data_IF_506567968564
#
_entry.id   IF_506567968564
#
_cell.length_a   1.000
_cell.length_b   1.000
_cell.length_c   1.000
_cell.angle_alpha   90.00
_cell.angle_beta   90.00
_cell.angle_gamma   90.00
#
_symmetry.space_group_name_H-M   'P 1'
#
loop_
_entity.id
_entity.type
_entity.pdbx_description
1 polymer ?
#
# COMPACT_ATOMS: atom_id res chain seq x y z
N UNK A 1 6.72 -50.80 -4.93
CA UNK A 1 8.68 -50.71 -4.65
C UNK A 1 8.84 -50.78 -5.84
N UNK A 2 9.56 -50.07 -6.49
CA UNK A 2 10.63 -49.64 -7.83
C UNK A 2 11.77 -50.81 -7.72
N UNK A 3 11.18 -51.52 -8.93
CA UNK A 3 12.52 -52.65 -9.34
C UNK A 3 13.14 -52.32 -10.40
N UNK A 4 14.56 -53.25 -10.22
CA UNK A 4 15.33 -53.24 -11.31
C UNK A 4 14.79 -53.01 -12.79
N UNK A 5 14.88 -52.37 -13.80
CA UNK A 5 14.60 -52.35 -14.65
C UNK A 5 12.96 -50.82 -14.66
N UNK A 6 12.36 -50.52 -13.78
CA UNK A 6 11.33 -49.81 -13.88
C UNK A 6 11.69 -48.60 -14.28
N UNK A 7 11.03 -47.34 -14.86
CA UNK A 7 10.78 -46.55 -14.85
C UNK A 7 10.57 -45.16 -14.06
N UNK A 8 11.36 -44.74 -13.37
CA UNK A 8 11.13 -44.20 -12.23
C UNK A 8 11.68 -42.33 -12.24
N UNK A 9 10.36 -42.24 -11.36
CA UNK A 9 10.59 -40.38 -11.37
C UNK A 9 11.15 -40.18 -10.07
N UNK A 10 11.74 -39.03 -9.60
CA UNK A 10 12.57 -38.71 -8.50
C UNK A 10 11.60 -38.04 -7.73
N UNK A 11 11.42 -37.63 -6.38
CA UNK A 11 10.58 -37.62 -5.64
C UNK A 11 10.92 -35.83 -5.31
N UNK A 12 12.30 -36.05 -5.09
CA UNK A 12 12.61 -34.46 -4.48
C UNK A 12 13.52 -34.02 -5.41
N UNK A 13 13.37 -34.51 -6.97
CA UNK A 13 13.96 -33.62 -7.74
C UNK A 13 13.48 -33.52 -9.55
N UNK A 14 14.11 -33.32 -10.32
CA UNK A 14 12.84 -32.86 -11.50
C UNK A 14 14.12 -33.73 -12.29
N UNK A 15 13.15 -34.94 -13.22
CA UNK A 15 13.74 -35.92 -13.68
C UNK A 15 13.26 -37.10 -13.31
N UNK A 16 14.07 -38.14 -14.07
CA UNK A 16 13.61 -39.74 -13.80
C UNK A 16 14.48 -40.48 -15.01
N UNK A 17 14.29 -41.82 -14.76
CA UNK A 17 15.24 -42.48 -15.60
C UNK A 17 14.95 -44.43 -15.15
N UNK A 18 16.35 -44.74 -15.94
CA UNK A 18 15.76 -46.52 -15.91
C UNK A 18 16.44 -46.82 -14.68
N UNK A 19 15.78 -47.53 -13.50
CA UNK A 19 16.86 -48.41 -12.78
C UNK A 19 17.44 -49.49 -12.99
N UNK A 20 18.90 -49.40 -13.53
CA UNK A 20 19.65 -50.02 -13.40
C UNK A 20 20.26 -51.31 -12.97
N UNK A 21 20.35 -51.00 -11.55
CA UNK A 21 20.70 -51.75 -10.89
C UNK A 21 20.21 -51.61 -8.71
N UNK A 22 19.97 -52.21 -8.38
CA UNK A 22 19.81 -51.50 -7.16
C UNK A 22 21.16 -51.97 -5.67
N UNK A 23 21.37 -51.46 -5.25
CA UNK A 23 22.73 -51.90 -3.99
C UNK A 23 22.01 -51.56 -2.75
N UNK A 24 21.86 -52.53 -1.82
CA UNK A 24 21.01 -52.10 -0.71
C UNK A 24 19.50 -51.17 -0.72
N UNK A 25 20.12 -49.96 0.00
CA UNK A 25 18.81 -48.65 -0.18
C UNK A 25 18.98 -48.07 -1.27
N UNK A 26 19.94 -48.09 -2.28
CA UNK A 26 20.80 -46.86 -3.66
C UNK A 26 20.04 -47.77 -4.39
N UNK A 27 19.43 -47.07 -5.64
CA UNK A 27 18.95 -47.38 -6.62
C UNK A 27 19.86 -46.49 -7.63
N UNK A 28 20.91 -47.46 -8.59
CA UNK A 28 20.98 -46.69 -10.03
C UNK A 28 20.36 -46.36 -11.28
N UNK A 29 20.09 -44.68 -11.31
CA UNK A 29 18.91 -44.68 -12.54
C UNK A 29 19.75 -44.11 -13.62
N UNK A 30 19.55 -44.85 -14.57
CA UNK A 30 20.45 -44.43 -15.97
C UNK A 30 19.02 -43.72 -16.47
N UNK A 31 19.38 -42.35 -17.03
CA UNK A 31 19.00 -41.12 -17.34
C UNK A 31 20.05 -40.67 -18.40
N UNK A 32 19.47 -41.14 -19.86
CA UNK A 32 20.18 -41.16 -21.48
C UNK A 32 22.07 -41.23 -21.30
N UNK A 33 22.24 -42.17 -20.67
CA UNK A 33 23.57 -42.86 -20.82
C UNK A 33 24.23 -41.97 -19.31
N UNK A 34 23.90 -41.38 -18.35
CA UNK A 34 24.54 -40.92 -17.26
C UNK A 34 23.77 -41.78 -15.80
N UNK A 35 24.57 -42.82 -15.39
CA UNK A 35 24.23 -43.55 -13.84
C UNK A 35 24.31 -42.36 -12.76
N UNK A 36 23.12 -42.23 -12.26
CA UNK A 36 23.23 -41.43 -11.06
C UNK A 36 22.64 -42.57 -9.72
N UNK A 37 23.09 -42.80 -8.92
CA UNK A 37 23.18 -43.25 -7.23
C UNK A 37 21.79 -42.25 -6.75
N UNK A 38 20.46 -42.90 -6.23
CA UNK A 38 19.44 -42.48 -6.28
C UNK A 38 18.95 -43.34 -4.62
N UNK A 39 18.74 -42.76 -4.10
CA UNK A 39 17.53 -43.96 -2.55
C UNK A 39 16.71 -44.11 -3.24
N UNK A 40 16.43 -45.54 -2.66
CA UNK A 40 15.20 -46.17 -3.95
C UNK A 40 13.61 -45.80 -3.07
N UNK A 41 13.80 -45.01 -1.70
CA UNK A 41 12.56 -44.94 -1.35
C UNK A 41 12.00 -43.25 -1.61
N UNK A 42 13.10 -42.76 -2.49
CA UNK A 42 12.71 -41.38 -3.43
C UNK A 42 12.60 -41.83 -4.92
N UNK A 43 12.62 -43.05 -5.50
CA UNK A 43 12.30 -43.00 -6.75
C UNK A 43 10.92 -43.89 -6.36
N UNK A 44 10.02 -43.49 -7.13
CA UNK A 44 8.50 -43.21 -7.69
C UNK A 44 8.43 -44.24 -8.87
N UNK A 45 7.86 -45.53 -8.93
CA UNK A 45 7.07 -46.05 -10.28
C UNK A 45 6.43 -45.42 -10.94
N UNK A 46 6.78 -44.87 -12.41
CA UNK A 46 5.26 -44.77 -13.27
C UNK A 46 4.89 -45.93 -13.77
N UNK A 47 3.71 -46.17 -13.81
CA UNK A 47 2.81 -47.18 -14.91
C UNK A 47 2.47 -46.36 -15.44
N UNK A 48 2.79 -46.38 -17.12
CA UNK A 48 2.06 -45.73 -18.54
C UNK A 48 1.36 -46.82 -19.03
N UNK A 49 -0.01 -46.96 -18.19
CA UNK A 49 -1.39 -47.32 -18.73
C UNK A 49 -2.24 -45.90 -19.18
N UNK A 50 -1.88 -46.10 -21.03
CA UNK A 50 -3.43 -45.33 -21.44
C UNK A 50 -4.46 -46.09 -21.45
N UNK A 51 -5.86 -45.04 -20.89
CA UNK A 51 -6.67 -45.22 -21.82
C UNK A 51 -8.05 -44.58 -20.99
N UNK A 52 -8.85 -43.76 -22.29
CA UNK A 52 -10.12 -43.54 -21.73
C UNK A 52 -11.41 -42.82 -20.88
N UNK A 53 -10.96 -41.76 -21.40
CA UNK A 53 -12.76 -40.82 -21.69
C UNK A 53 -13.94 -41.01 -20.35
N UNK A 54 -13.91 -40.06 -19.74
CA UNK A 54 -15.31 -39.50 -19.27
C UNK A 54 -17.00 -39.88 -20.18
N UNK A 55 -17.33 -40.58 -19.37
CA UNK A 55 -19.00 -40.79 -19.67
C UNK A 55 -20.20 -40.53 -18.03
N UNK A 56 -20.37 -39.48 -17.74
CA UNK A 56 -21.00 -39.00 -16.83
C UNK A 56 -22.75 -39.49 -17.34
N UNK A 57 -23.45 -40.32 -16.13
CA UNK A 57 -24.97 -40.31 -16.21
C UNK A 57 -25.52 -39.56 -14.97
N UNK A 58 -26.31 -38.87 -14.90
CA UNK A 58 -26.73 -37.83 -14.23
C UNK A 58 -28.11 -38.52 -13.25
N UNK A 59 -28.47 -38.33 -11.88
CA UNK A 59 -29.41 -38.65 -11.06
C UNK A 59 -29.54 -37.53 -10.10
N UNK A 60 -30.50 -36.48 -10.18
CA UNK A 60 -30.75 -35.09 -9.34
C UNK A 60 -31.11 -35.49 -8.36
N UNK A 61 -31.33 -35.22 -7.60
CA UNK A 61 -31.44 -34.67 -5.39
C UNK A 61 -32.86 -34.38 -5.27
N UNK A 62 -33.39 -35.00 -4.27
CA UNK A 62 -33.96 -33.72 -3.17
C UNK A 62 -34.45 -34.63 -2.03
N UNK A 63 -34.92 -34.34 -1.09
CA UNK A 63 -34.34 -34.18 0.46
C UNK A 63 -34.68 -34.70 1.60
N UNK A 64 -34.29 -34.25 2.57
CA UNK A 64 -34.71 -34.94 4.36
C UNK A 64 -34.40 -35.91 4.79
N UNK A 65 -34.03 -36.38 5.99
CA UNK A 65 -34.25 -35.24 7.23
C UNK A 65 -32.66 -35.34 8.00
N UNK A 66 -32.99 -34.33 9.22
CA UNK A 66 -32.41 -33.82 10.15
C UNK A 66 -31.41 -35.05 11.19
N UNK A 67 -30.39 -34.98 10.90
CA UNK A 67 -29.48 -35.58 12.51
C UNK A 67 -27.85 -34.79 12.30
N UNK A 68 -28.16 -33.98 13.54
CA UNK A 68 -26.71 -33.56 14.30
C UNK A 68 -26.39 -34.94 15.21
N UNK A 69 -24.87 -35.06 15.67
CA UNK A 69 -23.79 -34.83 15.16
C UNK A 69 -22.96 -35.98 15.59
N UNK A 70 -22.34 -36.32 14.53
CA UNK A 70 -21.35 -38.08 14.88
C UNK A 70 -19.96 -37.39 14.67
N UNK A 71 -19.18 -37.17 15.80
CA UNK A 71 -17.39 -37.26 15.86
C UNK A 71 -16.76 -37.97 14.58
N UNK A 72 -16.74 -37.16 13.39
CA UNK A 72 -15.47 -37.80 12.35
C UNK A 72 -14.44 -37.11 13.08
N UNK A 73 -13.83 -38.52 13.77
CA UNK A 73 -12.07 -38.85 14.13
C UNK A 73 -11.66 -38.19 13.28
N UNK A 74 -10.99 -37.61 13.16
CA UNK A 74 -9.85 -36.85 12.09
C UNK A 74 -8.49 -38.02 12.34
N UNK A 75 -8.54 -38.47 11.88
CA UNK A 75 -7.23 -39.68 12.39
C UNK A 75 -6.24 -38.48 11.49
N UNK A 76 -5.46 -37.18 12.32
CA UNK A 76 -4.90 -36.65 12.10
C UNK A 76 -3.47 -37.78 11.79
N UNK A 77 -2.81 -38.33 10.81
CA UNK A 77 -1.95 -39.12 10.32
C UNK A 77 -0.12 -37.94 10.91
N UNK A 78 0.12 -37.89 11.94
CA UNK A 78 1.18 -36.89 12.31
C UNK A 78 2.40 -37.46 11.49
N UNK A 79 2.46 -37.28 10.19
CA UNK A 79 3.60 -37.50 9.79
C UNK A 79 4.70 -37.14 10.77
N UNK A 80 5.42 -37.53 11.60
CA UNK A 80 6.45 -37.47 12.35
C UNK A 80 7.13 -36.56 11.58
N UNK A 81 7.52 -35.35 12.18
CA UNK A 81 8.44 -34.19 11.99
C UNK A 81 9.48 -34.52 11.95
N UNK A 82 10.68 -35.48 11.28
CA UNK A 82 11.86 -35.46 11.09
C UNK A 82 12.32 -34.47 11.91
N UNK A 83 13.25 -34.03 13.43
CA UNK A 83 13.72 -33.05 14.05
C UNK A 83 14.58 -32.70 13.74
N UNK A 84 14.10 -31.52 13.06
CA UNK A 84 15.20 -30.31 12.41
C UNK A 84 16.06 -30.60 13.33
N UNK A 85 17.39 -30.21 12.59
CA UNK A 85 18.73 -30.03 13.43
C UNK A 85 18.09 -28.68 14.04
N UNK A 86 18.13 -28.36 15.60
CA UNK A 86 17.99 -27.12 16.22
C UNK A 86 18.99 -26.13 16.03
N UNK A 87 18.94 -25.13 15.35
CA UNK A 87 19.37 -24.16 14.65
C UNK A 87 20.13 -23.86 15.80
N UNK A 88 21.36 -23.39 16.15
CA UNK A 88 22.48 -22.99 17.35
C UNK A 88 22.30 -21.68 17.29
N UNK A 89 21.84 -21.18 18.43
CA UNK A 89 21.34 -20.03 19.21
C UNK A 89 22.87 -19.61 19.49
N UNK A 90 22.90 -17.84 18.72
CA UNK A 90 24.38 -17.05 19.04
C UNK A 90 23.87 -16.53 20.48
N UNK A 91 24.60 -15.83 21.09
CA UNK A 91 25.05 -14.79 22.23
C UNK A 91 24.31 -13.84 22.17
N UNK A 92 23.17 -13.20 22.12
CA UNK A 92 22.92 -11.93 21.46
C UNK A 92 22.03 -11.72 20.56
N UNK A 93 21.66 -13.16 19.72
CA UNK A 93 20.65 -13.07 18.92
C UNK A 93 19.08 -13.16 19.25
N UNK A 94 18.95 -12.92 19.86
CA UNK A 94 17.74 -12.65 20.81
C UNK A 94 16.79 -11.53 20.83
N UNK A 95 17.92 -10.37 19.87
CA UNK A 95 17.71 -9.60 19.15
C UNK A 95 17.02 -9.32 17.86
N UNK A 96 16.49 -9.05 17.01
CA UNK A 96 16.23 -8.97 15.39
C UNK A 96 17.10 -8.41 15.07
N UNK A 97 18.28 -8.43 14.11
CA UNK A 97 19.08 -7.95 13.33
C UNK A 97 18.42 -8.50 11.88
N UNK A 98 17.68 -7.52 11.28
CA UNK A 98 17.58 -7.60 9.30
C UNK A 98 18.39 -6.74 8.71
N UNK A 99 18.70 -7.54 7.71
CA UNK A 99 19.60 -6.48 6.69
C UNK A 99 19.09 -6.94 5.26
N UNK A 100 18.57 -6.23 4.48
CA UNK A 100 19.11 -6.55 2.86
C UNK A 100 20.26 -5.72 2.45
N UNK A 101 21.21 -7.01 1.54
CA UNK A 101 21.85 -6.89 0.81
C UNK A 101 21.77 -7.22 -0.60
N UNK A 102 22.63 -6.19 -1.30
CA UNK A 102 22.89 -6.42 -3.24
C UNK A 102 24.08 -6.16 -3.50
N UNK A 103 24.62 -7.53 -3.94
CA UNK A 103 26.23 -7.64 -4.41
C UNK A 103 25.58 -7.14 -5.81
N UNK A 104 27.27 -6.62 -6.45
CA UNK A 104 26.90 -6.54 -7.86
C UNK A 104 27.18 -7.64 -8.53
N UNK A 105 26.98 -7.82 -9.86
CA UNK A 105 28.08 -9.43 -10.22
C UNK A 105 29.31 -8.56 -11.05
N UNK A 106 29.01 -7.30 -11.01
CA UNK A 106 30.66 -7.11 -11.82
C UNK A 106 30.50 -5.52 -11.38
N UNK A 107 31.02 -5.05 -10.16
CA UNK A 107 31.45 -3.48 -10.00
C UNK A 107 32.33 -2.90 -10.29
N UNK A 108 32.82 -3.34 -11.37
CA UNK A 108 33.54 -2.44 -12.74
C UNK A 108 32.73 -1.64 -13.81
N UNK A 109 31.70 -2.71 -14.00
CA UNK A 109 30.71 -2.28 -15.11
C UNK A 109 28.83 -2.35 -14.77
N UNK A 110 28.79 -1.50 -13.25
CA UNK A 110 28.13 -1.63 -12.49
C UNK A 110 26.52 -1.51 -13.32
N UNK A 111 27.10 -0.72 -14.26
CA UNK A 111 25.40 -0.27 -15.16
C UNK A 111 25.18 -1.19 -15.76
N UNK A 112 25.55 -2.07 -16.17
CA UNK A 112 25.61 -3.47 -17.23
C UNK A 112 25.55 -4.65 -16.55
N UNK A 113 25.82 -4.70 -15.19
CA UNK A 113 25.39 -6.03 -14.15
C UNK A 113 24.11 -6.12 -13.64
N UNK A 114 23.82 -7.29 -13.46
CA UNK A 114 23.02 -7.19 -12.79
C UNK A 114 23.23 -7.53 -10.99
N UNK A 115 22.58 -7.30 -9.92
CA UNK A 115 22.28 -7.18 -8.38
C UNK A 115 21.93 -8.37 -8.03
N UNK A 116 22.35 -8.99 -6.89
CA UNK A 116 21.93 -10.39 -6.12
C UNK A 116 21.46 -9.90 -5.17
N UNK A 117 20.27 -10.20 -4.86
CA UNK A 117 19.53 -9.43 -3.71
C UNK A 117 19.52 -10.60 -2.68
N UNK A 118 20.26 -10.24 -1.20
CA UNK A 118 20.17 -11.02 -0.28
C UNK A 118 19.21 -10.64 1.31
N UNK A 119 18.74 -11.45 1.69
CA UNK A 119 18.22 -10.97 3.22
C UNK A 119 18.95 -12.15 4.17
N UNK A 120 19.46 -10.98 5.00
CA UNK A 120 20.33 -11.57 6.39
C UNK A 120 19.15 -11.51 7.27
N UNK A 121 19.70 -12.62 7.59
CA UNK A 121 19.19 -12.97 8.93
C UNK A 121 20.08 -13.11 9.88
N UNK A 122 20.10 -12.06 11.20
CA UNK A 122 21.29 -12.17 12.40
C UNK A 122 20.69 -12.31 13.50
N UNK A 123 19.84 -13.11 13.70
CA UNK A 123 18.79 -13.51 14.80
C UNK A 123 18.62 -15.04 14.82
N UNK A 124 17.97 -15.33 16.13
CA UNK A 124 18.15 -16.73 16.67
C UNK A 124 16.18 -17.13 16.20
N UNK A 125 15.75 -16.32 15.62
CA UNK A 125 14.41 -16.86 15.26
C UNK A 125 14.08 -17.10 13.77
N UNK A 126 13.33 -17.71 13.81
CA UNK A 126 12.88 -18.04 12.33
C UNK A 126 11.68 -16.80 11.87
N UNK A 127 11.59 -16.39 10.79
CA UNK A 127 10.92 -15.38 9.92
C UNK A 127 9.81 -15.72 8.95
N UNK A 128 8.93 -15.66 9.06
CA UNK A 128 7.83 -15.85 8.02
C UNK A 128 7.57 -14.41 7.29
N UNK A 129 8.35 -14.27 6.05
CA UNK A 129 7.71 -12.56 5.63
C UNK A 129 7.45 -12.67 4.56
N UNK A 130 7.26 -11.79 4.19
CA UNK A 130 6.70 -11.36 2.68
C UNK A 130 7.53 -9.64 2.39
N UNK A 131 8.41 -9.84 0.86
CA UNK A 131 8.68 -8.54 0.55
C UNK A 131 8.22 -7.83 -0.65
N UNK A 132 7.73 -6.40 -0.37
CA UNK A 132 7.29 -5.89 -1.57
C UNK A 132 7.75 -4.76 -1.74
N UNK A 133 7.44 -3.91 -3.23
CA UNK A 133 7.62 -3.16 -3.70
C UNK A 133 6.39 -2.22 -4.20
N UNK A 134 6.43 -1.03 -3.63
CA UNK A 134 5.86 0.08 -4.32
C UNK A 134 5.58 0.62 -5.97
N UNK A 135 4.43 0.25 -6.56
CA UNK A 135 4.30 0.38 -7.99
C UNK A 135 3.78 1.92 -8.26
N UNK A 136 4.93 2.71 -9.03
CA UNK A 136 3.95 4.04 -9.78
C UNK A 136 3.46 5.34 -8.22
N UNK A 137 3.88 5.47 -7.13
CA UNK A 137 3.63 6.31 -6.16
C UNK A 137 1.94 6.30 -5.64
N UNK A 138 1.32 5.07 -5.90
CA UNK A 138 0.09 4.65 -5.70
C UNK A 138 -0.14 3.35 -4.31
N UNK A 139 -0.85 3.44 -3.68
CA UNK A 139 -0.75 2.04 -2.40
C UNK A 139 -1.55 0.86 -3.37
N UNK A 140 -0.33 0.43 -4.38
CA UNK A 140 -0.45 -0.80 -5.17
C UNK A 140 1.00 -1.25 -4.77
N UNK A 141 1.08 -2.53 -4.01
CA UNK A 141 2.37 -3.20 -4.25
C UNK A 141 2.77 -4.11 -4.76
N UNK A 142 3.91 -5.17 -5.21
CA UNK A 142 3.89 -5.96 -5.96
C UNK A 142 4.98 -7.11 -5.02
N UNK A 143 4.46 -7.96 -4.60
CA UNK A 143 5.26 -9.05 -3.97
C UNK A 143 6.71 -9.09 -4.56
N UNK A 144 7.96 -9.23 -4.35
CA UNK A 144 8.99 -9.11 -4.45
C UNK A 144 9.42 -11.00 -4.35
N UNK A 145 9.26 -11.17 -2.79
CA UNK A 145 8.95 -12.59 -2.37
C UNK A 145 8.36 -12.81 -1.42
N UNK A 146 8.26 -14.44 -0.86
CA UNK A 146 7.56 -14.70 0.39
C UNK A 146 7.69 -16.29 0.42
N UNK A 147 8.40 -16.07 1.85
CA UNK A 147 8.80 -17.28 2.15
C UNK A 147 9.61 -17.25 3.70
N UNK A 148 10.06 -18.30 4.20
CA UNK A 148 10.32 -18.48 5.54
C UNK A 148 12.07 -18.20 5.47
N UNK A 149 12.82 -17.89 6.51
CA UNK A 149 14.12 -17.32 6.73
C UNK A 149 14.69 -18.08 7.95
N UNK A 150 15.57 -18.81 8.27
CA UNK A 150 15.81 -19.62 9.38
C UNK A 150 16.99 -18.51 10.09
N UNK A 151 17.16 -18.89 11.35
CA UNK A 151 17.62 -18.53 12.04
C UNK A 151 19.41 -18.15 11.79
N UNK A 152 20.04 -17.07 11.87
CA UNK A 152 21.44 -16.53 11.33
C UNK A 152 21.84 -17.60 10.04
N UNK A 153 21.11 -16.79 8.98
CA UNK A 153 21.53 -17.56 7.66
C UNK A 153 21.18 -15.98 6.74
N UNK A 154 21.70 -16.29 5.36
CA UNK A 154 21.68 -15.13 4.39
C UNK A 154 20.84 -16.36 2.90
N UNK A 155 19.71 -15.52 2.90
CA UNK A 155 18.83 -16.02 1.59
C UNK A 155 18.80 -15.27 0.80
N UNK A 156 19.05 -15.91 -0.37
CA UNK A 156 19.12 -15.20 -1.92
C UNK A 156 17.15 -15.28 -1.57
N UNK A 157 17.00 -13.83 -2.00
CA UNK A 157 15.66 -13.47 -2.68
C UNK A 157 15.20 -12.61 -3.67
N UNK A 158 15.95 -13.00 -4.91
CA UNK A 158 15.98 -12.87 -6.22
C UNK A 158 17.32 -12.26 -7.09
N UNK A 159 17.15 -12.13 -7.94
CA UNK A 159 18.11 -11.08 -9.37
C UNK A 159 17.64 -10.23 -9.72
N UNK A 160 17.95 -8.86 -9.37
CA UNK A 160 17.60 -7.38 -10.22
C UNK A 160 18.56 -7.23 -11.47
N UNK A 161 18.16 -6.73 -12.54
CA UNK A 161 18.71 -6.36 -13.28
C UNK A 161 18.62 -5.08 -13.31
N UNK A 162 19.65 -4.14 -13.78
CA UNK A 162 19.70 -2.42 -13.92
C UNK A 162 18.84 -1.95 -14.08
N UNK A 163 17.67 -2.27 -15.00
CA UNK A 163 16.59 -1.84 -15.24
C UNK A 163 15.04 -1.86 -13.65
N UNK A 164 15.47 -2.84 -13.28
CA UNK A 164 14.27 -3.76 -12.09
C UNK A 164 14.74 -2.51 -11.10
N UNK A 165 16.03 -2.50 -11.02
CA UNK A 165 16.04 -1.46 -9.42
C UNK A 165 15.63 0.13 -9.00
N UNK A 166 15.06 0.70 -10.53
CA UNK A 166 14.12 1.61 -10.69
C UNK A 166 12.67 1.36 -9.53
N UNK A 167 12.16 -0.02 -9.38
CA UNK A 167 11.31 -0.55 -9.12
C UNK A 167 11.28 -0.99 -7.11
N UNK A 168 12.78 -0.57 -6.98
CA UNK A 168 13.09 -1.08 -5.57
C UNK A 168 12.89 0.49 -4.75
N UNK A 169 12.59 1.81 -4.92
CA UNK A 169 12.80 3.06 -4.85
C UNK A 169 12.01 2.88 -3.44
N UNK A 170 10.80 2.50 -3.43
CA UNK A 170 9.86 2.10 -1.88
C UNK A 170 9.66 0.46 -2.04
N UNK A 171 10.47 0.17 -0.56
CA UNK A 171 10.26 -1.32 -0.35
C UNK A 171 9.26 -1.38 0.78
N UNK A 172 9.21 -2.49 1.24
CA UNK A 172 7.72 -2.87 2.38
C UNK A 172 8.12 -4.27 2.82
N UNK A 173 8.21 -4.59 4.07
CA UNK A 173 9.32 -5.73 4.92
C UNK A 173 8.01 -6.26 5.64
N UNK A 174 7.45 -7.23 5.61
CA UNK A 174 6.54 -7.81 6.63
C UNK A 174 6.62 -8.74 7.07
N UNK A 175 7.22 -8.99 8.70
CA UNK A 175 7.07 -10.58 9.10
C UNK A 175 6.72 -10.89 10.42
N UNK A 176 6.65 -12.66 10.84
CA UNK A 176 6.81 -12.63 11.74
C UNK A 176 7.40 -13.73 12.44
N UNK A 177 8.24 -13.25 13.90
CA UNK A 177 9.23 -13.78 14.23
C UNK A 177 8.65 -14.94 15.62
N UNK A 178 9.77 -16.31 15.07
CA UNK A 178 9.16 -17.06 16.09
C UNK A 178 10.43 -18.46 16.41
N UNK A 179 10.23 -19.21 17.27
CA UNK A 179 11.46 -20.24 17.49
C UNK A 179 10.45 -21.71 17.40
N UNK A 180 11.21 -22.30 16.86
CA UNK A 180 10.63 -24.33 16.71
C UNK A 180 11.01 -24.74 18.17
N UNK A 181 10.36 -25.59 19.07
CA UNK A 181 11.16 -26.37 19.77
C UNK A 181 11.48 -25.40 21.13
N UNK A 182 11.59 -24.63 21.22
CA UNK A 182 11.95 -23.92 22.28
C UNK A 182 10.99 -22.64 23.02
N UNK A 183 10.96 -22.01 24.20
CA UNK A 183 10.46 -21.16 24.50
C UNK A 183 11.22 -19.63 24.40
N UNK A 184 10.29 -18.46 24.08
CA UNK A 184 11.11 -17.20 23.50
C UNK A 184 10.09 -16.51 24.00
N UNK A 185 10.59 -14.57 24.46
CA UNK A 185 10.19 -13.53 24.36
C UNK A 185 9.17 -13.68 23.00
N UNK A 186 7.93 -13.61 22.78
CA UNK A 186 7.36 -13.20 21.47
C UNK A 186 7.92 -11.72 21.14
N UNK A 187 8.15 -11.32 19.87
CA UNK A 187 8.36 -10.51 18.96
C UNK A 187 6.88 -9.56 18.61
N UNK A 188 7.42 -8.18 18.13
CA UNK A 188 6.37 -7.34 17.65
C UNK A 188 6.01 -7.72 16.20
N UNK A 189 4.93 -8.02 15.66
CA UNK A 189 5.00 -8.48 13.91
C UNK A 189 5.74 -7.29 13.70
N UNK A 190 6.73 -7.26 12.56
CA UNK A 190 7.33 -6.52 11.86
C UNK A 190 6.33 -5.86 10.90
N UNK A 191 6.59 -4.49 10.48
CA UNK A 191 5.91 -4.11 9.09
C UNK A 191 7.05 -2.91 9.35
N UNK A 192 8.08 -2.93 8.23
CA UNK A 192 8.80 -1.94 8.14
C UNK A 192 8.58 -1.34 6.49
N UNK A 193 8.34 -0.21 6.28
CA UNK A 193 8.67 0.78 5.20
C UNK A 193 10.00 1.61 5.02
N UNK A 194 10.68 1.08 3.87
CA UNK A 194 11.90 1.91 3.59
C UNK A 194 11.88 2.49 2.48
N UNK A 195 12.47 3.96 2.07
CA UNK A 195 12.80 4.76 0.24
C UNK A 195 14.65 3.73 0.51
N UNK A 196 14.57 3.29 -0.86
CA UNK A 196 16.38 3.04 -1.02
C UNK A 196 16.28 3.88 -2.27
N UNK A 197 17.48 4.20 -2.15
CA UNK A 197 17.96 5.14 -3.06
C UNK A 197 18.76 4.44 -3.67
N UNK A 198 18.02 4.29 -5.34
CA UNK A 198 17.84 3.65 -6.45
C UNK A 198 19.69 3.81 -7.13
N UNK A 199 20.01 5.33 -7.03
CA UNK A 199 20.98 6.35 -7.45
C UNK A 199 22.20 5.67 -7.24
N UNK A 200 22.11 4.98 -5.46
CA UNK A 200 23.54 4.30 -4.83
C UNK A 200 23.64 2.62 -6.27
N UNK A 201 23.04 2.28 -6.47
CA UNK A 201 23.06 0.93 -7.34
C UNK A 201 24.24 1.17 -8.29
N UNK A 202 24.07 2.34 -8.67
CA UNK A 202 24.86 3.11 -10.25
C UNK A 202 25.81 4.02 -9.76
N UNK A 203 26.53 3.57 -8.56
CA UNK A 203 27.40 4.51 -8.24
C UNK A 203 28.47 3.50 -7.08
N UNK A 204 30.20 3.28 -7.89
CA UNK A 204 30.72 1.86 -6.91
C UNK A 204 31.39 2.27 -5.64
N UNK A 205 31.62 3.79 -5.30
CA UNK A 205 32.11 4.01 -3.94
C UNK A 205 30.78 3.92 -3.09
N UNK A 206 29.24 3.69 -3.50
CA UNK A 206 28.33 3.17 -2.31
C UNK A 206 28.11 1.89 -2.13
N UNK A 207 28.60 1.24 -2.44
CA UNK A 207 29.40 -0.19 -2.58
C UNK A 207 30.61 -0.67 -1.19
N UNK A 208 29.81 -1.05 -0.09
CA UNK A 208 31.37 -1.46 1.34
C UNK A 208 31.35 -2.35 1.33
N UNK A 209 32.41 -2.78 2.60
CA UNK A 209 32.71 -3.88 2.71
C UNK A 209 31.44 -3.91 3.63
N UNK A 210 31.24 -5.12 3.96
CA UNK A 210 30.08 -5.54 5.27
C UNK A 210 30.68 -6.94 5.77
N UNK A 211 30.14 -7.27 7.12
CA UNK A 211 30.28 -8.57 7.79
C UNK A 211 29.67 -9.69 7.30
N UNK A 212 28.27 -9.68 6.30
CA UNK A 212 28.11 -10.75 6.14
C UNK A 212 28.31 -10.96 4.61
N UNK A 213 29.21 -10.24 3.86
CA UNK A 213 30.15 -10.11 2.38
C UNK A 213 31.11 -10.61 2.07
N UNK A 214 31.36 -11.26 1.56
CA UNK A 214 32.97 -11.17 1.24
C UNK A 214 33.71 -10.62 0.26
N UNK A 215 32.44 -9.57 -0.75
CA UNK A 215 32.58 -8.33 -1.86
C UNK A 215 31.86 -7.51 -1.07
N UNK A 216 32.30 -6.08 -1.79
CA UNK A 216 31.48 -4.99 -1.55
C UNK A 216 30.17 -5.01 -1.72
N UNK A 217 29.16 -4.65 -0.69
CA UNK A 217 27.52 -4.28 -0.94
C UNK A 217 26.86 -3.44 -1.13
N UNK A 218 25.77 -3.02 -1.25
CA UNK A 218 24.84 -2.19 -0.85
C UNK A 218 24.03 -2.58 0.18
N UNK A 219 24.10 -2.26 1.47
CA UNK A 219 23.29 -2.88 2.56
C UNK A 219 22.49 -1.75 3.16
N UNK A 220 21.54 -2.57 3.56
CA UNK A 220 20.34 -1.31 4.14
C UNK A 220 19.42 -2.17 5.37
N UNK A 221 19.89 -1.53 6.87
CA UNK A 221 19.04 -2.63 7.31
C UNK A 221 17.93 -2.04 7.39
N UNK A 222 16.90 -3.02 7.84
CA UNK A 222 15.44 -3.58 8.02
C UNK A 222 14.98 -3.30 9.79
N UNK A 223 16.11 -3.80 10.50
CA UNK A 223 15.49 -3.75 12.06
C UNK A 223 17.10 -3.75 12.89
N UNK A 224 17.29 -3.46 13.48
CA UNK A 224 18.59 -3.04 14.31
C UNK A 224 17.93 -3.34 15.58
N UNK A 225 18.77 -4.45 16.37
CA UNK A 225 18.28 -4.13 17.71
C UNK A 225 16.58 -4.36 18.25
N UNK A 226 15.92 -5.32 17.61
CA UNK A 226 14.21 -4.76 17.28
C UNK A 226 13.97 -3.61 17.23
N UNK A 227 14.68 -3.00 16.60
CA UNK A 227 13.99 -1.64 16.47
C UNK A 227 14.27 -1.50 14.88
N UNK A 228 12.60 -1.35 14.32
CA UNK A 228 12.72 -1.15 13.05
C UNK A 228 13.06 -0.12 12.41
N UNK A 229 13.91 -0.16 11.13
CA UNK A 229 14.36 0.89 10.17
C UNK A 229 13.09 1.97 9.68
N UNK A 230 12.08 2.01 10.38
CA UNK A 230 10.66 2.90 9.75
C UNK A 230 10.63 4.10 9.31
N UNK A 231 11.35 4.40 8.45
CA UNK A 231 10.74 5.91 8.38
C UNK A 231 9.35 6.11 8.80
N UNK A 232 8.86 6.29 9.81
CA UNK A 232 7.13 5.94 9.83
C UNK A 232 7.16 7.81 9.93
N UNK A 233 7.81 8.40 10.48
CA UNK A 233 7.92 9.71 10.37
C UNK A 233 7.94 10.76 9.01
N UNK A 234 8.88 9.94 8.39
CA UNK A 234 8.59 10.59 7.35
C UNK A 234 7.39 10.19 6.21
N UNK A 235 6.73 9.17 6.69
CA UNK A 235 5.61 8.29 6.05
C UNK A 235 4.82 9.00 6.39
N UNK A 236 4.91 9.92 7.23
CA UNK A 236 3.31 10.15 8.22
C UNK A 236 3.40 12.05 6.92
N UNK A 237 4.60 12.34 7.01
CA UNK A 237 5.04 13.80 6.26
C UNK A 237 4.91 13.08 4.78
N UNK A 238 5.15 12.22 4.07
CA UNK A 238 5.26 11.97 2.86
C UNK A 238 3.42 11.78 2.66
N UNK A 239 2.94 11.24 3.21
CA UNK A 239 1.81 10.71 3.20
C UNK A 239 0.55 12.42 3.29
N UNK A 240 1.06 13.38 3.68
CA UNK A 240 0.85 14.45 4.45
C UNK A 240 0.82 15.55 2.79
N UNK A 241 2.28 15.40 3.00
CA UNK A 241 2.34 16.48 1.05
C UNK A 241 1.80 15.58 0.32
N UNK A 242 1.95 14.27 0.01
CA UNK A 242 0.59 13.50 -0.89
C UNK A 242 -0.82 14.44 -1.38
N UNK A 243 -1.33 14.19 0.07
CA UNK A 243 -2.07 14.79 0.61
C UNK A 243 -2.71 16.18 0.28
N UNK A 244 -1.51 16.97 0.66
CA UNK A 244 -1.19 18.40 0.01
C UNK A 244 -1.47 18.43 -1.34
N UNK A 245 -0.68 17.85 -1.37
CA UNK A 245 -0.18 17.92 -3.49
C UNK A 245 -1.91 17.36 -3.82
N UNK A 246 -2.21 16.25 -3.73
CA UNK A 246 -3.50 16.06 -4.49
C UNK A 246 -4.68 16.90 -4.14
N UNK A 247 -4.66 17.92 -3.32
CA UNK A 247 -5.65 18.90 -2.61
C UNK A 247 -5.10 20.12 -3.71
N UNK A 248 -3.99 20.34 -4.02
CA UNK A 248 -3.08 21.34 -4.66
C UNK A 248 -3.50 21.46 -6.33
N UNK A 249 -3.26 20.06 -6.33
CA UNK A 249 -3.86 19.98 -7.99
C UNK A 249 -5.13 19.98 -8.41
N UNK A 250 -5.69 19.53 -6.94
CA UNK A 250 -7.65 20.02 -7.68
C UNK A 250 -7.55 20.99 -7.94
N UNK A 251 -7.03 22.34 -6.92
CA UNK A 251 -7.33 23.29 -7.04
C UNK A 251 -6.55 24.25 -8.29
N UNK A 252 -5.45 23.48 -8.60
CA UNK A 252 -4.78 23.94 -9.99
C UNK A 252 -5.90 23.40 -11.03
N UNK A 253 -5.92 22.52 -11.01
CA UNK A 253 -7.01 21.98 -11.97
C UNK A 253 -8.53 22.82 -12.51
N UNK A 254 -8.65 23.40 -11.34
CA UNK A 254 -9.69 24.28 -11.48
C UNK A 254 -9.48 25.71 -11.42
N UNK A 255 -8.33 25.72 -11.99
CA UNK A 255 -7.86 27.00 -12.04
C UNK A 255 -6.93 27.09 -13.46
N UNK A 256 -7.30 26.44 -14.55
CA UNK A 256 -7.15 26.66 -15.86
C UNK A 256 -8.14 27.17 -16.62
N UNK A 257 -8.27 28.58 -17.17
CA UNK A 257 -8.83 29.00 -17.50
C UNK A 257 -9.58 28.51 -19.33
N UNK A 258 -10.60 27.95 -18.49
CA UNK A 258 -12.02 27.19 -19.61
C UNK A 258 -12.25 28.25 -20.64
N UNK A 259 -11.99 28.20 -21.86
CA UNK A 259 -12.46 29.11 -22.84
C UNK A 259 -14.19 28.44 -22.43
N UNK A 260 -14.76 29.16 -22.65
CA UNK A 260 -16.31 28.82 -22.80
C UNK A 260 -16.77 28.79 -23.60
N UNK A 261 -17.56 26.90 -24.11
CA UNK A 261 -18.03 27.02 -24.95
C UNK A 261 -19.41 26.51 -23.96
N UNK A 262 -20.46 26.76 -24.32
CA UNK A 262 -21.54 26.56 -23.65
C UNK A 262 -22.14 25.34 -23.74
N UNK A 263 -22.45 24.18 -22.91
CA UNK A 263 -23.02 23.20 -22.64
C UNK A 263 -24.10 23.12 -21.35
N UNK A 264 -25.24 23.00 -21.53
CA UNK A 264 -26.02 23.59 -19.94
C UNK A 264 -26.10 21.76 -19.31
N UNK A 265 -25.16 22.30 -18.08
CA UNK A 265 -25.76 21.11 -17.34
C UNK A 265 -26.24 21.49 -16.01
N UNK A 266 -27.60 21.81 -15.73
CA UNK A 266 -27.79 21.63 -14.37
C UNK A 266 -27.79 20.63 -13.68
N UNK A 267 -27.42 20.84 -11.82
CA UNK A 267 -27.83 20.36 -10.92
C UNK A 267 -27.32 21.33 -9.66
N UNK A 268 -28.03 21.79 -9.24
CA UNK A 268 -28.29 22.76 -7.86
C UNK A 268 -27.62 21.30 -7.19
N UNK A 269 -26.47 21.58 -6.57
CA UNK A 269 -26.21 21.06 -4.94
C UNK A 269 -26.62 22.36 -3.85
N UNK A 270 -27.77 22.24 -3.49
CA UNK A 270 -28.49 22.77 -1.90
C UNK A 270 -27.59 22.41 -0.64
N UNK A 271 -26.12 21.51 -0.80
CA UNK A 271 -25.56 21.62 0.30
C UNK A 271 -24.72 22.73 0.79
N UNK A 272 -24.34 23.04 -0.01
CA UNK A 272 -23.51 24.91 0.12
C UNK A 272 -24.31 26.02 0.08
N UNK A 273 -23.72 26.58 1.33
CA UNK A 273 -24.36 28.12 1.02
C UNK A 273 -24.06 29.13 0.13
N UNK A 274 -24.48 29.93 -0.38
CA UNK A 274 -24.07 30.82 -1.18
C UNK A 274 -23.79 32.46 -0.48
N UNK A 275 -22.18 31.72 -0.38
CA UNK A 275 -21.02 32.91 0.21
C UNK A 275 -21.55 34.21 -1.29
N UNK A 276 -21.68 35.46 -0.43
CA UNK A 276 -21.48 36.84 -1.30
C UNK A 276 -20.98 37.66 -0.35
N UNK A 277 -19.92 38.15 -0.77
CA UNK A 277 -18.68 39.21 -0.31
C UNK A 277 -19.20 40.77 -0.86
N UNK A 278 -19.71 41.11 0.11
CA UNK A 278 -20.19 42.90 -0.08
C UNK A 278 -19.17 43.45 0.24
N UNK A 279 -17.92 43.45 0.53
CA UNK A 279 -16.78 44.42 0.71
C UNK A 279 -16.65 44.71 -0.88
N UNK A 280 -16.54 46.58 -0.61
CA UNK A 280 -16.75 47.53 -1.88
C UNK A 280 -15.10 47.19 -2.97
N UNK A 281 -14.19 46.10 -2.57
CA UNK A 281 -13.11 46.03 -3.59
C UNK A 281 -13.25 44.58 -4.27
N UNK A 282 -14.23 44.15 -3.44
CA UNK A 282 -14.50 42.61 -3.87
C UNK A 282 -15.82 42.69 -5.09
N UNK A 283 -16.43 43.98 -5.42
CA UNK A 283 -17.29 44.48 -6.02
C UNK A 283 -17.33 45.66 -7.17
N UNK A 284 -16.06 46.23 -7.23
CA UNK A 284 -15.80 46.99 -7.60
C UNK A 284 -14.37 47.04 -8.20
N UNK A 285 -13.35 47.02 -8.94
CA UNK A 285 -11.86 47.34 -9.44
C UNK A 285 -11.82 48.56 -9.14
N UNK A 286 -12.27 49.87 -8.73
CA UNK A 286 -12.28 50.93 -8.62
C UNK A 286 -12.86 51.50 -8.02
N UNK A 287 -12.76 52.48 -7.01
CA UNK A 287 -14.13 53.38 -6.18
C UNK A 287 -13.53 55.25 -6.28
N UNK A 288 -12.56 55.06 -7.03
CA UNK A 288 -12.21 56.59 -7.65
C UNK A 288 -13.63 57.36 -7.61
N UNK A 289 -13.98 58.69 -6.72
CA UNK A 289 -14.77 59.27 -7.23
C UNK A 289 -16.52 58.81 -6.65
N UNK A 290 -16.26 57.77 -6.10
CA UNK A 290 -17.69 57.45 -5.14
C UNK A 290 -17.55 58.20 -4.08
N UNK A 291 -18.45 58.72 -3.32
CA UNK A 291 -18.50 58.91 -1.33
C UNK A 291 -18.95 58.09 -1.38
N UNK A 292 -18.43 57.81 0.42
CA UNK A 292 -18.95 56.71 1.42
C UNK A 292 -20.27 56.13 1.23
N UNK A 293 -20.98 57.44 0.89
CA UNK A 293 -23.02 57.33 0.98
C UNK A 293 -23.11 56.12 -0.19
N UNK A 294 -22.25 56.06 -1.93
CA UNK A 294 -22.11 55.87 -2.70
C UNK A 294 -21.79 54.60 -2.59
N UNK A 295 -20.47 54.55 -2.10
CA UNK A 295 -20.09 52.71 -1.83
C UNK A 295 -20.93 52.10 -1.23
N UNK A 296 -21.61 52.48 0.47
CA UNK A 296 -23.11 51.82 1.08
C UNK A 296 -23.83 51.81 0.46
N UNK A 297 -24.47 52.43 -0.41
CA UNK A 297 -25.17 52.37 -1.51
C UNK A 297 -25.16 50.97 -2.47
N UNK A 298 -23.88 50.96 -3.08
CA UNK A 298 -23.66 49.94 -3.94
C UNK A 298 -23.76 48.56 -3.50
N UNK A 299 -23.14 48.59 -2.07
CA UNK A 299 -23.14 47.26 -1.68
C UNK A 299 -24.37 46.73 -0.90
N UNK A 300 -25.18 47.88 -0.93
CA UNK A 300 -26.83 47.25 -0.28
C UNK A 300 -27.50 46.98 -1.50
N UNK A 301 -27.37 47.89 -2.59
CA UNK A 301 -27.57 47.33 -3.74
C UNK A 301 -27.62 46.04 -4.48
N UNK A 302 -26.49 46.04 -4.20
CA UNK A 302 -25.65 44.07 -4.72
C UNK A 302 -26.34 43.44 -3.64
N UNK A 303 -26.55 43.46 -2.43
CA UNK A 303 -27.20 42.63 -1.74
C UNK A 303 -28.89 42.26 -1.83
N UNK A 304 -29.44 43.77 -2.16
CA UNK A 304 -30.61 43.46 -2.75
C UNK A 304 -31.24 42.84 -4.18
N UNK A 305 -29.66 42.67 -5.45
CA UNK A 305 -30.12 42.48 -6.54
C UNK A 305 -29.68 40.62 -5.85
N UNK A 306 -28.83 40.10 -5.02
CA UNK A 306 -28.81 39.26 -4.70
C UNK A 306 -30.03 38.50 -3.80
N UNK A 307 -30.39 38.88 -2.99
CA UNK A 307 -31.66 38.48 -2.34
C UNK A 307 -32.75 38.06 -3.42
N UNK A 308 -33.07 39.46 -4.31
CA UNK A 308 -34.17 39.53 -4.99
C UNK A 308 -34.16 37.72 -6.22
N UNK A 309 -32.73 37.58 -7.22
CA UNK A 309 -32.20 36.45 -7.56
C UNK A 309 -32.65 35.35 -7.07
N UNK A 310 -32.97 35.25 -5.43
CA UNK A 310 -32.70 33.67 -4.99
C UNK A 310 -34.23 33.74 -3.80
N UNK A 311 -34.73 34.70 -4.04
CA UNK A 311 -36.11 34.59 -3.27
C UNK A 311 -37.25 33.28 -3.91
N UNK A 312 -36.87 32.58 -4.64
CA UNK A 312 -37.71 31.68 -5.26
C UNK A 312 -36.96 29.83 -5.22
N UNK A 313 -36.01 30.38 -4.26
CA UNK A 313 -35.16 29.08 -4.12
C UNK A 313 -35.67 28.77 -2.40
N UNK A 314 -36.84 27.68 -2.29
CA UNK A 314 -36.84 27.91 -0.91
C UNK A 314 -35.38 26.68 -0.26
N UNK A 315 -35.18 27.12 0.94
CA UNK A 315 -34.22 26.45 1.63
C UNK A 315 -32.75 26.75 1.79
N UNK A 316 -32.58 27.84 0.42
CA UNK A 316 -31.16 28.40 -0.10
C UNK A 316 -30.58 28.81 1.51
N UNK A 317 -29.73 28.74 1.38
CA UNK A 317 -28.33 29.48 2.60
C UNK A 317 -27.89 30.54 1.94
N UNK A 318 -27.76 31.91 2.34
CA UNK A 318 -27.30 32.65 1.62
C UNK A 318 -26.18 33.55 3.11
N UNK A 319 -24.93 33.61 2.40
CA UNK A 319 -24.39 33.97 4.17
C UNK A 319 -23.14 35.25 2.90
N UNK A 320 -23.91 36.79 3.16
CA UNK A 320 -23.41 37.72 3.32
C UNK A 320 -22.41 38.35 4.35
N UNK A 321 -20.90 38.52 3.43
CA UNK A 321 -20.01 39.02 4.26
C UNK A 321 -19.84 40.54 4.54
N UNK A 322 -19.87 41.07 5.38
CA UNK A 322 -19.80 42.78 5.28
C UNK A 322 -18.66 43.20 6.23
N UNK A 323 -18.12 42.48 6.66
CA UNK A 323 -17.02 43.19 7.83
C UNK A 323 -17.42 43.38 8.98
N UNK A 324 -15.94 43.81 9.50
CA UNK A 324 -16.72 43.96 11.11
C UNK A 324 -16.94 45.56 11.22
N UNK A 325 -16.24 46.50 10.23
CA UNK A 325 -16.33 47.89 10.11
C UNK A 325 -17.04 48.71 11.82
N UNK A 326 -17.46 49.86 10.88
CA UNK A 326 -18.29 50.55 12.12
C UNK A 326 -19.93 49.84 12.12
N UNK A 327 -20.16 48.60 11.46
CA UNK A 327 -21.56 48.31 11.40
C UNK A 327 -22.38 48.92 10.67
N UNK A 328 -21.78 49.96 9.69
CA UNK A 328 -22.48 50.52 9.27
C UNK A 328 -23.54 49.81 7.83
N UNK A 329 -22.98 49.02 7.25
CA UNK A 329 -23.45 48.16 6.44
C UNK A 329 -24.54 46.62 7.04
N UNK A 330 -23.92 46.47 7.79
CA UNK A 330 -25.25 45.08 8.98
C UNK A 330 -26.03 46.07 9.26
N UNK A 331 -26.26 47.39 10.16
CA UNK A 331 -27.20 47.86 9.98
C UNK A 331 -27.94 48.12 9.01
N UNK A 332 -27.48 48.43 7.69
CA UNK A 332 -28.59 48.63 6.22
C UNK A 332 -28.81 47.17 5.68
N UNK A 333 -28.45 46.53 6.12
CA UNK A 333 -28.63 44.78 5.88
C UNK A 333 -30.06 44.49 6.56
N UNK A 334 -30.03 44.88 7.69
CA UNK A 334 -30.61 44.34 8.77
C UNK A 334 -32.29 45.06 8.33
N UNK A 335 -31.97 46.01 8.15
CA UNK A 335 -33.52 47.44 7.99
C UNK A 335 -34.27 46.62 6.44
N UNK A 336 -33.00 46.43 5.47
CA UNK A 336 -33.64 45.82 4.00
C UNK A 336 -33.99 44.53 4.42
N UNK A 337 -33.77 43.44 5.35
CA UNK A 337 -34.40 42.32 5.61
C UNK A 337 -35.35 42.77 6.49
N UNK A 338 -35.43 43.13 7.61
CA UNK A 338 -36.80 43.83 8.20
C UNK A 338 -37.56 44.53 7.39
N UNK A 339 -37.52 44.87 6.22
CA UNK A 339 -38.58 46.06 5.63
C UNK A 339 -38.67 45.55 3.94
N UNK A 340 -38.27 45.12 3.58
CA UNK A 340 -38.45 44.61 1.82
C UNK A 340 -38.36 42.93 2.08
N UNK A 341 -37.37 42.02 2.25
CA UNK A 341 -37.41 40.62 2.88
C UNK A 341 -38.08 39.99 4.07
N UNK A 342 -39.08 40.51 4.18
CA UNK A 342 -40.12 39.94 5.76
C UNK A 342 -40.09 38.30 5.78
N UNK A 343 -39.97 37.62 6.57
CA UNK A 343 -40.46 36.31 6.64
C UNK A 343 -39.28 35.72 6.31
N UNK A 344 -37.86 35.82 5.67
CA UNK A 344 -36.70 35.28 6.14
C UNK A 344 -36.31 34.90 6.81
N UNK A 345 -35.51 33.76 7.30
CA UNK A 345 -34.91 33.47 8.46
C UNK A 345 -33.59 34.34 8.30
N UNK A 346 -32.81 34.92 9.47
CA UNK A 346 -31.80 35.78 9.66
C UNK A 346 -31.10 35.18 11.12
N UNK A 347 -29.94 35.00 10.83
CA UNK A 347 -29.11 35.10 11.85
C UNK A 347 -27.60 35.31 11.41
N UNK A 348 -26.87 35.47 12.78
CA UNK A 348 -25.18 35.61 12.39
C UNK A 348 -24.42 34.21 11.68
N UNK A 349 -23.62 34.36 10.96
CA UNK A 349 -22.89 33.17 10.39
C UNK A 349 -21.98 32.86 10.95
N UNK A 350 -21.76 31.43 10.99
CA UNK A 350 -20.74 30.65 11.77
C UNK A 350 -19.77 31.79 12.54
N UNK A 351 -19.24 31.71 13.66
CA UNK A 351 -18.40 32.60 14.02
C UNK A 351 -16.73 32.48 14.01
N UNK A 352 -16.91 31.13 13.91
CA UNK A 352 -15.45 30.27 13.90
C UNK A 352 -14.72 30.76 12.34
N UNK A 353 -16.22 30.44 11.36
CA UNK A 353 -15.19 31.25 10.01
C UNK A 353 -15.27 31.86 9.43
N UNK A 354 -16.32 32.84 10.31
CA UNK A 354 -16.04 34.36 9.69
C UNK A 354 -16.26 35.69 10.95
N UNK A 355 -16.00 35.13 12.05
CA UNK A 355 -16.44 36.11 12.94
C UNK A 355 -17.65 36.91 12.94
N UNK A 356 -17.47 38.38 13.56
CA UNK A 356 -18.73 38.56 13.64
C UNK A 356 -19.07 39.82 12.65
N UNK A 357 -18.48 39.72 11.31
CA UNK A 357 -18.62 40.18 9.73
C UNK A 357 -19.51 39.56 8.61
N UNK A 358 -20.14 38.71 9.51
CA UNK A 358 -21.09 38.08 8.44
C UNK A 358 -22.54 37.71 9.02
N UNK A 359 -23.71 37.68 7.72
CA UNK A 359 -25.12 37.63 8.29
C UNK A 359 -25.13 36.64 6.99
N UNK A 360 -25.98 35.44 7.73
CA UNK A 360 -26.62 34.29 7.00
C UNK A 360 -28.16 34.38 7.24
N UNK A 361 -28.57 34.47 5.57
CA UNK A 361 -29.95 34.47 4.99
C UNK A 361 -30.40 33.12 4.64
N UNK A 362 -31.74 32.32 5.04
CA UNK A 362 -32.44 31.47 4.60
C UNK A 362 -33.47 31.55 3.83
N UNK A 363 -34.08 31.68 3.05
CA UNK A 363 -34.59 31.72 1.99
C UNK A 363 -35.87 30.39 2.20
N UNK A 364 -36.97 31.18 2.97
CA UNK A 364 -38.39 30.41 3.45
C UNK A 364 -39.36 29.97 2.40
#
# INVERSE_FOLDING_TARGET
>A
MAKVGDTVRYLNAVGGGRIVRIEGNIAVVDDDGFETPVLLRECVAVSTDQNTRMGAAIETPQPSKQAQPAQAQTTHTTQLAIPSEAAIETPGGDNLNIVLGWESGDLRHIGASGYDCYLINDSNFYLDFVLMAQRDGEDVWNTIYTGTVEPNIQLLIGEHTSEDVSALDHIRFQALAYKQGRTFRPKTPLDVCINIDTTKFFKVHCFRPNEYFDTPVLATALVSNDVPADNAAKRADDTAKALRRALEDKKRADRRPVRRRPIAQTEDNDADPLEVDLHIDSLLDTTAGMSPADILNYQVDTFRRVMDANLRRHGRRIIFIHGKGEGKLRQALIKELGHRYRGQDVQDASFQKYGFGATQVTIR
#
